data_IF_919131659060
#
_entry.id   IF_919131659060
#
_cell.length_a   1.000
_cell.length_b   1.000
_cell.length_c   1.000
_cell.angle_alpha   90.00
_cell.angle_beta   90.00
_cell.angle_gamma   90.00
#
_symmetry.space_group_name_H-M   'P 1'
#
loop_
_entity.id
_entity.type
_entity.pdbx_description
1 polymer ?
#
# COMPACT_ATOMS: atom_id res chain seq x y z
N UNK A 1 28.45 -8.49 -29.06
CA UNK A 1 27.66 -8.00 -28.29
C UNK A 1 27.81 -9.11 -27.17
N UNK A 2 27.71 -8.90 -26.08
CA UNK A 2 27.95 -9.80 -25.37
C UNK A 2 26.38 -10.77 -24.76
N UNK A 3 26.16 -11.83 -25.10
CA UNK A 3 24.77 -12.12 -24.98
C UNK A 3 23.76 -11.86 -23.49
N UNK A 4 24.86 -12.19 -22.62
CA UNK A 4 24.59 -12.10 -21.13
C UNK A 4 23.56 -10.88 -20.35
N UNK A 5 23.79 -9.88 -21.57
CA UNK A 5 23.32 -8.72 -21.11
C UNK A 5 22.00 -8.78 -21.08
N UNK A 6 21.40 -9.15 -22.34
CA UNK A 6 19.91 -9.16 -22.80
C UNK A 6 19.18 -10.16 -22.04
N UNK A 7 19.52 -11.52 -21.45
CA UNK A 7 19.25 -12.43 -20.82
C UNK A 7 18.79 -12.23 -19.70
N UNK A 8 20.04 -11.26 -18.83
CA UNK A 8 19.50 -10.60 -17.44
C UNK A 8 18.41 -9.36 -17.65
N UNK A 9 18.34 -8.45 -18.37
CA UNK A 9 17.54 -7.60 -18.31
C UNK A 9 15.54 -8.37 -18.77
N UNK A 10 16.07 -9.50 -19.34
CA UNK A 10 14.75 -9.97 -19.59
C UNK A 10 14.39 -10.81 -18.35
N UNK A 11 15.24 -11.48 -17.38
CA UNK A 11 15.08 -12.00 -15.97
C UNK A 11 14.40 -10.74 -15.01
N UNK A 12 14.74 -9.62 -15.30
CA UNK A 12 14.75 -8.23 -14.32
C UNK A 12 13.26 -7.66 -14.52
N UNK A 13 13.38 -7.79 -15.61
CA UNK A 13 11.68 -7.16 -16.21
C UNK A 13 10.62 -8.29 -16.03
N UNK A 14 10.86 -9.49 -16.08
CA UNK A 14 9.83 -10.89 -15.24
C UNK A 14 10.25 -11.01 -13.90
N UNK A 15 10.75 -9.85 -12.95
CA UNK A 15 10.58 -9.76 -12.11
C UNK A 15 10.02 -8.79 -11.24
N UNK A 16 10.00 -7.38 -12.14
CA UNK A 16 9.30 -6.39 -11.98
C UNK A 16 7.40 -6.59 -12.40
N UNK A 17 7.58 -7.20 -13.55
CA UNK A 17 6.33 -6.99 -14.12
C UNK A 17 5.54 -8.66 -14.00
N UNK A 18 6.04 -9.54 -13.17
CA UNK A 18 5.34 -11.04 -12.94
C UNK A 18 5.23 -11.33 -11.27
N UNK A 19 6.64 -11.50 -10.78
CA UNK A 19 6.86 -11.70 -9.92
C UNK A 19 6.77 -10.92 -8.22
N UNK A 20 6.79 -9.51 -8.96
CA UNK A 20 6.18 -8.37 -7.99
C UNK A 20 5.03 -8.33 -7.64
N UNK A 21 3.89 -8.65 -9.10
CA UNK A 21 2.63 -8.33 -8.93
C UNK A 21 2.16 -9.58 -7.98
N UNK A 22 2.41 -10.99 -9.17
CA UNK A 22 2.19 -12.19 -7.77
C UNK A 22 2.36 -12.25 -6.22
N UNK A 23 3.40 -11.44 -6.10
CA UNK A 23 3.77 -11.45 -4.37
C UNK A 23 2.89 -10.49 -4.24
N UNK A 24 2.81 -9.53 -4.84
CA UNK A 24 1.19 -8.52 -4.21
C UNK A 24 -0.05 -8.70 -4.04
N UNK A 25 -0.83 -10.03 -4.94
CA UNK A 25 -1.72 -10.82 -4.77
C UNK A 25 -1.60 -11.50 -3.96
N UNK A 26 -0.07 -12.25 -3.25
CA UNK A 26 0.00 -13.16 -2.31
C UNK A 26 -0.09 -12.61 -0.97
N UNK A 27 -0.23 -10.73 -0.84
CA UNK A 27 -0.30 -10.17 0.07
C UNK A 27 1.13 -10.04 0.71
N UNK A 28 2.48 -10.78 0.19
CA UNK A 28 3.81 -10.49 0.85
C UNK A 28 4.19 -9.55 0.45
N UNK A 29 4.04 -8.14 1.16
CA UNK A 29 4.00 -6.98 0.61
C UNK A 29 5.79 -6.47 0.52
N UNK A 30 6.25 -7.34 1.68
CA UNK A 30 7.64 -6.78 1.89
C UNK A 30 8.42 -7.62 0.78
N UNK A 31 8.07 -8.39 0.26
CA UNK A 31 8.93 -9.33 -1.46
C UNK A 31 8.58 -8.56 -2.31
N UNK A 32 7.22 -8.24 -2.54
CA UNK A 32 6.83 -7.14 -3.77
C UNK A 32 7.54 -6.41 -3.54
N UNK A 33 7.66 -5.13 -2.67
CA UNK A 33 8.90 -4.09 -2.32
C UNK A 33 10.19 -4.63 -2.89
N UNK A 34 10.89 -5.47 -2.00
CA UNK A 34 12.07 -5.76 -2.28
C UNK A 34 12.51 -6.31 -3.79
N UNK A 35 11.49 -7.16 -4.49
CA UNK A 35 11.90 -7.08 -6.11
C UNK A 35 11.22 -6.27 -6.55
N UNK A 36 10.49 -5.24 -6.44
CA UNK A 36 10.46 -3.87 -6.72
C UNK A 36 11.45 -3.15 -7.13
N UNK A 37 12.37 -2.88 -5.87
CA UNK A 37 13.14 -1.93 -6.08
C UNK A 37 14.71 -2.20 -6.41
N UNK A 38 14.84 -3.11 -6.59
CA UNK A 38 16.09 -4.28 -6.91
C UNK A 38 15.68 -4.46 -8.54
N UNK A 39 14.49 -4.42 -9.04
CA UNK A 39 14.31 -4.50 -10.67
C UNK A 39 14.36 -3.43 -10.78
N UNK A 40 13.71 -2.07 -10.31
CA UNK A 40 13.83 -0.47 -10.45
C UNK A 40 15.37 -0.26 -10.74
N UNK A 41 15.74 -0.54 -9.72
CA UNK A 41 17.30 -0.11 -9.76
C UNK A 41 18.05 -0.46 -10.65
N UNK A 42 18.22 -1.57 -11.43
CA UNK A 42 18.75 -2.19 -12.15
C UNK A 42 18.12 -2.13 -13.78
N UNK A 43 17.03 -1.75 -13.46
CA UNK A 43 16.14 -1.25 -15.21
C UNK A 43 15.77 -0.18 -15.49
N UNK A 44 15.80 0.64 -14.46
CA UNK A 44 15.54 2.09 -14.45
C UNK A 44 16.74 3.15 -14.01
N UNK A 45 17.74 2.45 -13.89
CA UNK A 45 18.87 3.47 -12.96
C UNK A 45 18.71 4.78 -13.45
N UNK A 46 18.79 5.29 -14.39
CA UNK A 46 18.98 7.23 -13.96
C UNK A 46 17.67 7.74 -13.59
N UNK A 47 16.51 7.19 -13.50
CA UNK A 47 15.26 7.46 -12.93
C UNK A 47 15.78 7.25 -11.66
N UNK A 48 16.03 5.81 -11.34
CA UNK A 48 16.09 5.86 -9.18
C UNK A 48 17.07 6.90 -9.08
N UNK A 49 18.16 7.65 -9.96
CA UNK A 49 19.08 8.08 -9.34
C UNK A 49 18.57 9.38 -9.33
N UNK A 50 17.75 10.18 -10.64
CA UNK A 50 16.82 11.13 -10.57
C UNK A 50 15.90 11.29 -9.16
N UNK A 51 15.17 10.26 -9.01
CA UNK A 51 14.01 10.18 -7.64
C UNK A 51 14.92 10.52 -6.40
N UNK A 52 16.20 9.31 -6.49
CA UNK A 52 17.06 9.52 -4.90
C UNK A 52 17.66 10.85 -4.65
N UNK A 53 17.93 11.85 -5.81
CA UNK A 53 18.58 13.03 -5.71
C UNK A 53 17.63 14.03 -5.64
N UNK A 54 16.12 13.93 -6.10
CA UNK A 54 14.86 14.93 -5.26
C UNK A 54 14.33 14.36 -3.97
N UNK A 55 14.54 13.48 -3.55
CA UNK A 55 14.20 12.87 -2.06
C UNK A 55 15.42 13.66 -1.28
N UNK A 56 16.22 13.44 -1.83
CA UNK A 56 18.00 13.83 -0.83
C UNK A 56 17.79 15.46 -0.42
N UNK A 57 17.21 16.33 -1.94
CA UNK A 57 16.84 17.26 -1.65
C UNK A 57 15.86 18.38 -0.85
N UNK A 58 14.74 17.17 -0.72
CA UNK A 58 13.73 17.65 -0.07
C UNK A 58 14.13 17.03 1.57
N UNK A 59 15.05 16.24 1.87
CA UNK A 59 14.79 15.05 3.26
C UNK A 59 14.56 16.45 4.33
N UNK A 60 15.64 17.01 4.35
CA UNK A 60 15.68 17.97 5.87
C UNK A 60 14.38 18.64 6.30
N UNK A 61 13.74 19.12 5.30
CA UNK A 61 11.76 19.54 5.91
C UNK A 61 11.22 18.66 6.06
N UNK A 62 11.40 17.63 5.06
CA UNK A 62 10.56 16.66 5.24
C UNK A 62 10.34 16.22 6.56
N UNK A 63 11.71 15.27 6.63
CA UNK A 63 12.22 14.70 7.74
C UNK A 63 11.75 15.19 9.29
N UNK A 64 12.21 16.90 9.17
CA UNK A 64 11.54 17.21 10.64
C UNK A 64 10.22 17.65 10.21
N UNK A 65 9.15 18.18 9.48
CA UNK A 65 7.54 17.52 9.45
C UNK A 65 7.10 16.88 9.91
N UNK A 66 7.67 15.79 9.63
CA UNK A 66 7.49 14.02 10.25
C UNK A 66 7.65 13.98 11.35
N UNK A 67 8.40 14.50 12.24
CA UNK A 67 8.76 13.86 13.32
C UNK A 67 8.39 14.85 14.19
N UNK A 68 7.78 16.48 13.37
CA UNK A 68 7.20 17.09 14.57
C UNK A 68 5.79 16.50 14.46
N UNK A 69 5.04 15.89 13.28
CA UNK A 69 3.67 15.05 13.26
C UNK A 69 3.72 13.73 13.83
N UNK A 70 4.83 13.49 14.23
CA UNK A 70 4.75 11.94 14.92
C UNK A 70 4.66 12.72 16.32
N UNK A 71 5.46 13.39 16.70
CA UNK A 71 4.86 13.90 18.11
C UNK A 71 4.06 14.26 18.22
N UNK A 72 3.21 14.83 18.05
CA UNK A 72 2.23 15.57 18.12
C UNK A 72 0.84 14.39 18.08
N UNK A 73 1.15 13.67 17.12
CA UNK A 73 0.13 12.05 17.28
C UNK A 73 0.27 11.75 18.46
N UNK A 74 1.80 11.47 18.73
CA UNK A 74 2.13 10.43 20.24
C UNK A 74 1.44 11.49 21.22
N UNK A 75 1.35 12.45 21.40
CA UNK A 75 1.09 13.20 22.34
C UNK A 75 -0.32 13.23 22.80
N UNK A 76 -1.07 13.31 21.27
CA UNK A 76 -2.44 12.89 21.61
C UNK A 76 -3.06 11.90 21.45
N UNK A 77 -2.41 10.81 21.23
CA UNK A 77 -2.42 9.86 21.98
C UNK A 77 -2.65 9.21 23.19
N UNK A 78 -1.38 9.73 23.19
CA UNK A 78 -0.99 9.55 25.42
C UNK A 78 -2.15 10.65 25.98
N UNK A 79 -2.83 11.91 25.71
CA UNK A 79 -3.56 12.61 26.69
C UNK A 79 -5.00 11.82 26.38
N UNK A 80 -4.90 10.96 25.45
CA UNK A 80 -6.18 9.99 25.08
C UNK A 80 -6.11 8.78 25.83
N UNK A 81 -5.21 8.99 26.86
CA UNK A 81 -5.07 6.89 27.03
C UNK A 81 -4.96 5.81 26.06
N UNK A 82 -3.99 5.97 24.91
CA UNK A 82 -4.22 4.94 23.71
C UNK A 82 -2.82 4.87 23.88
N UNK A 83 -2.62 3.51 23.98
CA UNK A 83 -1.57 2.65 23.29
C UNK A 83 -1.53 2.58 21.63
N UNK A 84 -0.54 2.80 21.22
CA UNK A 84 -0.28 2.70 19.99
C UNK A 84 1.25 3.09 19.55
N UNK A 85 2.07 2.31 18.66
CA UNK A 85 2.81 2.64 17.96
C UNK A 85 2.80 3.93 16.77
N UNK A 86 3.53 4.61 16.69
CA UNK A 86 3.55 5.96 15.47
C UNK A 86 5.06 5.24 14.75
N UNK A 87 4.74 5.34 13.69
CA UNK A 87 6.00 5.70 13.11
C UNK A 87 6.01 5.86 11.21
N UNK A 88 6.96 6.57 11.10
CA UNK A 88 7.35 7.15 9.61
C UNK A 88 7.28 5.95 8.63
N UNK A 89 6.22 5.90 7.38
CA UNK A 89 6.25 5.48 6.36
C UNK A 89 7.15 5.89 5.05
N UNK A 90 8.43 5.80 4.81
CA UNK A 90 9.30 6.26 3.64
C UNK A 90 7.90 5.72 2.06
N UNK A 91 8.18 6.10 1.33
CA UNK A 91 7.50 5.55 0.01
C UNK A 91 8.74 5.25 -0.88
N UNK A 92 8.49 3.92 -1.39
CA UNK A 92 9.53 3.25 -2.08
C UNK A 92 9.83 3.94 -3.51
N UNK A 93 10.91 4.17 -3.94
CA UNK A 93 10.98 4.65 -5.07
C UNK A 93 10.51 4.87 -6.31
N UNK A 94 10.38 2.89 -6.14
CA UNK A 94 9.35 2.97 -8.03
C UNK A 94 7.99 2.47 -7.54
N UNK A 95 7.52 3.33 -6.68
CA UNK A 95 6.14 4.00 -6.00
C UNK A 95 5.95 5.39 -6.32
N UNK A 96 6.88 5.77 -6.06
CA UNK A 96 7.25 7.41 -6.68
C UNK A 96 7.20 7.60 -8.06
N UNK A 97 8.27 6.39 -8.74
CA UNK A 97 7.63 6.95 -10.21
C UNK A 97 7.07 6.43 -10.64
N UNK A 98 6.32 5.23 -10.76
CA UNK A 98 4.84 4.63 -10.86
C UNK A 98 4.30 5.47 -11.19
N UNK A 99 3.68 6.58 -9.82
CA UNK A 99 3.00 7.74 -9.50
C UNK A 99 3.36 9.24 -10.63
N UNK A 100 4.49 9.27 -10.94
CA UNK A 100 4.78 10.52 -12.01
C UNK A 100 4.46 9.65 -13.40
N UNK A 101 5.15 8.74 -13.52
CA UNK A 101 4.41 8.09 -15.24
C UNK A 101 3.07 8.45 -15.27
N UNK A 102 2.43 7.32 -14.42
CA UNK A 102 0.60 7.13 -14.64
C UNK A 102 0.05 8.33 -14.16
N UNK A 103 0.28 9.52 -13.44
CA UNK A 103 -0.30 10.47 -13.30
C UNK A 103 -0.11 11.63 -13.89
N UNK A 104 1.52 12.19 -14.70
CA UNK A 104 2.08 13.03 -15.50
C UNK A 104 2.38 14.15 -14.19
N UNK A 105 2.33 13.54 -13.12
CA UNK A 105 2.38 14.28 -11.96
C UNK A 105 4.20 14.53 -11.66
N UNK A 106 4.50 16.25 -11.56
CA UNK A 106 5.36 16.36 -11.24
C UNK A 106 5.85 16.08 -9.84
N UNK A 107 7.47 15.83 -9.19
CA UNK A 107 8.28 15.66 -8.56
C UNK A 107 7.20 16.25 -6.76
N UNK A 108 7.46 17.61 -7.44
CA UNK A 108 6.48 18.12 -5.98
C UNK A 108 5.66 18.47 -5.56
N UNK A 109 4.31 17.59 -6.79
CA UNK A 109 3.19 17.48 -6.83
C UNK A 109 2.61 16.01 -6.02
N UNK A 110 3.88 15.52 -5.41
CA UNK A 110 3.43 14.01 -5.02
C UNK A 110 3.93 14.65 -3.58
N UNK A 111 2.36 15.15 -2.93
CA UNK A 111 2.49 15.33 -1.46
C UNK A 111 2.47 14.18 -0.62
N UNK A 112 2.64 12.79 -0.89
CA UNK A 112 2.47 11.86 -0.20
C UNK A 112 3.60 10.82 0.07
N UNK A 113 4.98 11.39 0.12
CA UNK A 113 6.49 10.95 0.05
C UNK A 113 6.67 10.35 0.64
N UNK A 114 5.72 10.81 2.38
CA UNK A 114 5.71 9.93 3.78
C UNK A 114 4.51 9.89 4.06
N UNK A 115 4.28 8.66 4.84
CA UNK A 115 2.62 8.28 5.88
C UNK A 115 3.51 8.16 7.02
N UNK A 116 2.67 8.24 7.95
CA UNK A 116 2.43 8.10 8.75
C UNK A 116 1.72 6.77 9.19
N UNK A 117 2.35 5.41 9.84
CA UNK A 117 1.57 4.43 10.21
C UNK A 117 1.66 4.51 11.73
N UNK A 118 0.11 4.03 12.11
CA UNK A 118 -0.15 3.74 13.75
C UNK A 118 -0.44 2.53 14.04
N UNK A 119 0.13 2.21 14.97
CA UNK A 119 -0.34 0.36 14.84
C UNK A 119 -0.78 0.22 16.64
N UNK A 120 -1.75 -0.62 17.12
CA UNK A 120 -2.35 -0.72 17.85
C UNK A 120 -2.83 -2.22 17.70
N UNK A 121 -3.45 -2.21 19.63
CA UNK A 121 -3.48 -3.89 20.02
C UNK A 121 -5.15 -4.18 19.45
N UNK A 122 -6.16 -3.24 18.75
CA UNK A 122 -7.48 -3.89 18.71
C UNK A 122 -7.96 -3.13 17.22
N UNK A 123 -8.97 -3.38 16.83
CA UNK A 123 -9.84 -2.81 15.65
C UNK A 123 -10.67 -2.02 16.76
N UNK A 124 -11.38 -1.73 17.49
CA UNK A 124 -12.14 -0.32 18.40
C UNK A 124 -11.11 0.84 17.99
N UNK A 125 -10.01 0.32 18.98
CA UNK A 125 -8.82 1.22 18.76
C UNK A 125 -8.04 1.90 17.82
N UNK A 126 -8.52 1.19 16.66
CA UNK A 126 -8.05 1.56 15.39
C UNK A 126 -8.82 3.20 14.61
N UNK A 127 -10.28 3.08 14.92
CA UNK A 127 -11.85 3.32 15.43
C UNK A 127 -11.43 4.43 15.92
N UNK A 128 -11.40 4.47 17.20
CA UNK A 128 -10.42 5.86 17.93
C UNK A 128 -9.72 6.49 17.44
N UNK A 129 -8.80 5.90 17.59
CA UNK A 129 -7.57 6.72 16.44
C UNK A 129 -8.01 7.41 15.70
N UNK A 130 -8.88 6.75 14.63
CA UNK A 130 -9.25 7.49 13.68
C UNK A 130 -10.24 8.66 14.20
N UNK A 131 -10.79 8.83 15.07
CA UNK A 131 -11.81 9.74 15.64
C UNK A 131 -11.08 10.69 15.72
N UNK A 132 -10.05 10.48 16.42
CA UNK A 132 -9.00 11.91 17.50
C UNK A 132 -8.29 12.08 16.17
N UNK A 133 -7.90 11.57 15.15
CA UNK A 133 -7.20 12.04 14.19
C UNK A 133 -7.90 12.94 13.45
N UNK A 134 -9.28 13.00 13.01
CA UNK A 134 -10.03 13.71 12.56
C UNK A 134 -10.93 15.12 13.28
N UNK A 135 -10.35 15.18 14.48
CA UNK A 135 -10.78 15.70 15.58
C UNK A 135 -10.02 16.92 15.83
N UNK A 136 -8.24 16.40 15.20
CA UNK A 136 -7.82 17.65 15.21
C UNK A 136 -7.19 17.89 14.27
N UNK A 137 -7.33 17.27 13.28
CA UNK A 137 -6.72 17.51 11.75
C UNK A 137 -7.83 17.14 11.10
N UNK A 138 -7.96 18.38 9.65
CA UNK A 138 -8.80 18.61 8.58
C UNK A 138 -8.80 17.15 7.83
N UNK A 139 -9.45 16.34 7.52
CA UNK A 139 -9.61 15.25 6.54
C UNK A 139 -9.81 16.00 5.21
N UNK A 140 -8.97 15.33 4.18
CA UNK A 140 -9.79 15.86 2.68
C UNK A 140 -10.19 14.84 2.35
N UNK A 141 -11.40 15.27 1.51
CA UNK A 141 -12.52 15.05 1.15
C UNK A 141 -12.42 13.65 0.07
N UNK A 142 -12.45 12.53 0.12
CA UNK A 142 -12.66 11.43 -0.69
C UNK A 142 -11.00 10.72 -0.54
N UNK A 143 -10.70 11.01 0.57
CA UNK A 143 -9.66 10.37 0.82
C UNK A 143 -8.99 9.11 1.81
N UNK A 144 -10.70 8.94 2.37
CA UNK A 144 -10.30 8.20 3.49
C UNK A 144 -11.13 6.58 2.47
N UNK A 145 -10.50 5.54 3.40
CA UNK A 145 -11.06 3.91 2.69
C UNK A 145 -10.80 3.28 4.14
N UNK A 146 -11.57 2.50 4.12
CA UNK A 146 -11.62 1.34 5.10
C UNK A 146 -11.86 0.07 4.86
N UNK A 147 -10.82 -0.17 4.65
CA UNK A 147 -9.86 -1.65 4.34
C UNK A 147 -10.20 -2.47 5.73
N UNK A 148 -10.50 -2.35 6.74
CA UNK A 148 -10.85 -3.15 8.10
C UNK A 148 -12.40 -4.17 7.52
N UNK A 149 -13.17 -2.75 7.65
CA UNK A 149 -14.81 -3.02 7.25
C UNK A 149 -14.80 -4.05 5.96
N UNK A 150 -13.79 -3.77 4.59
CA UNK A 150 -14.31 -3.71 3.73
C UNK A 150 -12.59 -4.46 3.15
N UNK A 151 -12.40 -5.56 3.14
CA UNK A 151 -10.97 -6.25 3.23
C UNK A 151 -10.48 -5.91 1.90
N UNK A 152 -9.13 -5.77 1.25
CA UNK A 152 -9.14 -5.74 0.06
C UNK A 152 -8.82 -7.39 -0.17
N UNK A 153 -8.98 -8.24 -1.37
CA UNK A 153 -8.93 -9.36 -2.24
C UNK A 153 -7.44 -10.18 -1.33
N UNK A 154 -6.80 -9.56 -1.59
CA UNK A 154 -5.43 -10.08 -0.73
C UNK A 154 -5.48 -10.05 0.81
N UNK A 155 -6.51 -9.86 1.54
CA UNK A 155 -6.83 -9.69 3.07
C UNK A 155 -6.28 -8.77 3.58
N UNK A 156 -5.36 -7.32 2.56
CA UNK A 156 -5.39 -6.17 3.76
C UNK A 156 -6.30 -5.92 4.00
N UNK A 157 -5.68 -5.69 5.40
CA UNK A 157 -6.77 -4.46 6.35
C UNK A 157 -5.83 -3.72 6.90
N UNK A 158 -6.65 -2.27 7.01
CA UNK A 158 -6.04 -0.95 8.08
C UNK A 158 -7.42 0.24 7.55
N UNK A 159 -7.21 0.90 8.03
CA UNK A 159 -7.78 2.43 7.79
C UNK A 159 -6.80 3.73 6.93
N UNK A 160 -7.67 3.93 6.22
CA UNK A 160 -6.37 4.55 5.42
C UNK A 160 -7.24 6.24 5.35
N UNK A 161 -6.56 7.27 5.67
CA UNK A 161 -6.64 8.90 5.65
C UNK A 161 -5.99 10.13 5.19
N UNK A 162 -6.01 10.86 4.61
CA UNK A 162 -5.69 12.18 4.11
C UNK A 162 -5.91 13.35 5.03
N UNK A 163 -4.74 13.57 6.17
CA UNK A 163 -5.52 14.95 6.62
C UNK A 163 -4.23 15.93 6.13
N UNK A 164 -4.66 17.40 6.59
CA UNK A 164 -3.98 18.92 6.32
C UNK A 164 -3.00 18.67 7.42
N UNK A 165 -1.88 19.07 7.56
CA UNK A 165 -0.95 19.77 8.72
C UNK A 165 -0.90 20.63 9.06
N UNK A 166 -0.72 21.80 9.99
CA UNK A 166 -0.96 22.71 10.10
C UNK A 166 -0.20 23.83 9.03
N UNK A 167 0.90 23.63 8.35
CA UNK A 167 1.45 24.00 7.38
C UNK A 167 0.66 23.57 6.09
N UNK A 168 -0.65 23.04 6.16
CA UNK A 168 -1.43 23.01 4.92
C UNK A 168 -1.12 21.73 3.93
N UNK A 169 0.38 21.08 4.57
CA UNK A 169 0.73 19.95 3.51
C UNK A 169 -0.18 18.65 3.78
N UNK A 170 -0.47 17.86 2.87
CA UNK A 170 -1.43 16.53 2.97
C UNK A 170 -0.33 15.43 3.65
N UNK A 171 -0.94 15.17 4.28
CA UNK A 171 -0.22 13.45 5.35
C UNK A 171 -1.37 12.41 5.46
N UNK A 172 -0.28 11.14 4.36
CA UNK A 172 -1.28 10.33 4.50
C UNK A 172 -1.35 9.44 6.02
N UNK A 173 -1.90 8.75 6.68
CA UNK A 173 -1.96 8.28 7.58
C UNK A 173 -2.90 6.90 7.67
N UNK A 174 -1.97 5.56 7.78
CA UNK A 174 -2.61 4.13 7.45
C UNK A 174 -2.36 3.68 9.58
N UNK A 175 -3.64 3.42 9.28
CA UNK A 175 -3.93 2.62 10.94
C UNK A 175 -4.69 1.62 10.86
N UNK A 176 -3.88 0.68 11.86
CA UNK A 176 -4.34 -0.90 12.02
C UNK A 176 -3.74 -1.64 13.13
N UNK A 177 -4.25 -2.77 13.30
CA UNK A 177 -3.60 -3.87 14.34
C UNK A 177 -2.35 -4.54 14.04
N UNK A 178 -1.46 -4.49 15.05
CA UNK A 178 -0.71 -5.29 15.13
C UNK A 178 -0.54 -6.86 14.07
N UNK A 179 -1.83 -7.48 14.31
CA UNK A 179 -1.96 -8.68 13.41
C UNK A 179 -1.94 -8.35 12.35
N UNK A 180 -2.95 -7.43 11.62
CA UNK A 180 -3.41 -6.82 10.32
C UNK A 180 -1.75 -6.13 9.87
N UNK A 181 -1.04 -5.64 10.60
CA UNK A 181 0.41 -5.35 10.04
C UNK A 181 1.19 -6.50 9.57
N UNK A 182 1.21 -7.58 10.52
CA UNK A 182 2.00 -8.64 10.12
C UNK A 182 1.35 -9.49 9.31
N UNK A 183 0.23 -9.58 8.96
CA UNK A 183 -0.50 -10.02 7.62
C UNK A 183 -0.53 -9.26 6.49
N UNK A 184 -0.91 -7.90 6.56
CA UNK A 184 0.07 -7.40 5.66
C UNK A 184 1.15 -7.28 4.75
N UNK A 185 2.64 -7.77 5.58
CA UNK A 185 4.14 -7.80 5.47
C UNK A 185 4.31 -9.00 4.71
N UNK A 186 3.55 -10.05 5.56
CA UNK A 186 4.00 -11.56 5.24
C UNK A 186 2.98 -12.20 4.27
N UNK A 187 1.68 -11.63 4.26
CA UNK A 187 0.56 -12.34 3.70
C UNK A 187 0.15 -13.44 3.92
N UNK A 188 0.10 -14.39 3.33
CA UNK A 188 -0.47 -15.90 3.42
C UNK A 188 0.49 -16.83 4.03
N UNK A 189 1.56 -16.15 4.24
CA UNK A 189 2.54 -16.72 5.33
C UNK A 189 2.74 -16.41 6.57
N UNK A 190 1.83 -15.51 6.43
CA UNK A 190 1.83 -14.81 8.23
C UNK A 190 1.19 -16.31 9.50
N UNK A 191 -0.05 -17.35 8.37
CA UNK A 191 -0.89 -18.21 8.96
C UNK A 191 -0.21 -19.19 9.02
N UNK A 192 0.89 -19.59 8.57
CA UNK A 192 2.07 -20.69 8.77
C UNK A 192 2.75 -20.70 9.87
N UNK A 193 2.78 -19.63 11.07
CA UNK A 193 3.93 -19.08 11.84
C UNK A 193 2.91 -19.17 13.05
N UNK A 194 1.33 -18.97 13.11
CA UNK A 194 0.36 -18.87 14.41
C UNK A 194 -0.27 -20.36 13.56
N UNK A 195 -0.14 -21.34 14.01
CA UNK A 195 -1.18 -22.28 14.42
C UNK A 195 -2.85 -22.56 14.68
N UNK A 196 -3.24 -21.04 15.45
CA UNK A 196 -4.47 -20.85 15.75
C UNK A 196 -5.93 -20.14 14.77
N UNK A 197 -5.09 -20.02 13.73
CA UNK A 197 -6.28 -19.07 12.45
C UNK A 197 -7.45 -20.25 11.97
N UNK A 198 -8.55 -19.61 11.92
CA UNK A 198 -9.64 -20.29 11.31
C UNK A 198 -9.32 -21.15 10.09
N UNK A 199 -9.28 -22.36 9.61
CA UNK A 199 -8.54 -22.91 8.55
C UNK A 199 -9.73 -22.45 6.71
N UNK A 200 -10.58 -21.75 7.42
CA UNK A 200 -11.84 -21.20 6.56
C UNK A 200 -11.31 -20.07 5.57
N UNK A 201 -10.34 -19.16 6.12
CA UNK A 201 -9.97 -18.36 5.08
C UNK A 201 -9.06 -18.04 4.28
N UNK A 202 -7.60 -18.83 4.56
CA UNK A 202 -7.24 -19.81 3.47
C UNK A 202 -7.04 -20.63 2.75
N UNK A 203 -8.33 -21.54 2.82
CA UNK A 203 -9.27 -22.24 2.02
C UNK A 203 -9.77 -21.77 1.02
N UNK A 204 -10.32 -20.96 1.22
CA UNK A 204 -11.76 -19.66 0.28
C UNK A 204 -10.40 -19.08 -0.41
N UNK A 205 -9.35 -18.47 -0.06
CA UNK A 205 -8.61 -17.89 -1.21
C UNK A 205 -7.69 -19.31 -1.74
N UNK A 206 -7.12 -19.98 -1.23
CA UNK A 206 -6.73 -21.08 -1.92
C UNK A 206 -7.52 -21.51 -3.44
N UNK A 207 -8.75 -22.03 -2.74
CA UNK A 207 -10.00 -22.43 -3.39
C UNK A 207 -10.58 -21.24 -4.86
N UNK A 208 -9.97 -19.93 -4.97
CA UNK A 208 -10.12 -18.96 -5.51
C UNK A 208 -9.01 -18.71 -6.65
N UNK A 209 -7.79 -18.70 -5.46
CA UNK A 209 -6.65 -18.85 -7.12
C UNK A 209 -7.00 -20.18 -7.90
N UNK A 210 -7.22 -21.44 -7.22
CA UNK A 210 -7.76 -22.21 -8.08
C UNK A 210 -8.36 -22.21 -9.41
N UNK A 211 -9.76 -21.93 -9.12
CA UNK A 211 -10.59 -21.57 -9.78
C UNK A 211 -10.11 -20.14 -10.72
N UNK A 212 -9.59 -19.52 -10.32
CA UNK A 212 -8.94 -18.89 -11.41
C UNK A 212 -8.01 -19.49 -12.62
N UNK A 213 -7.43 -20.04 -11.93
CA UNK A 213 -6.20 -20.87 -12.51
C UNK A 213 -6.70 -22.19 -13.97
N UNK A 214 -8.25 -22.18 -13.35
CA UNK A 214 -9.06 -23.13 -13.96
C UNK A 214 -9.84 -22.25 -14.76
N UNK A 215 -10.18 -21.30 -14.60
CA UNK A 215 -10.68 -20.25 -15.68
C UNK A 215 -10.18 -20.29 -16.79
N UNK A 216 -8.94 -19.61 -16.59
CA UNK A 216 -7.77 -19.18 -17.65
C UNK A 216 -6.36 -20.18 -17.54
N UNK A 217 -6.53 -21.40 -18.18
CA UNK A 217 -5.37 -21.80 -18.88
C UNK A 217 -4.43 -21.53 -19.15
N UNK A 218 -4.28 -20.84 -20.00
CA UNK A 218 -3.22 -19.59 -20.78
C UNK A 218 -2.46 -19.23 -19.73
N UNK A 219 -1.25 -19.04 -19.61
CA UNK A 219 -0.33 -18.77 -18.40
C UNK A 219 -0.66 -16.91 -19.18
N UNK A 220 -0.66 -16.66 -20.20
CA UNK A 220 -0.64 -15.13 -20.24
C UNK A 220 -2.17 -14.42 -20.38
N UNK A 221 -3.23 -15.39 -20.06
CA UNK A 221 -4.67 -14.55 -20.28
C UNK A 221 -4.72 -14.88 -18.05
N UNK A 222 -4.30 -15.67 -17.96
CA UNK A 222 -4.27 -16.07 -16.09
C UNK A 222 -3.10 -14.86 -15.37
N UNK A 223 -2.36 -14.17 -16.24
CA UNK A 223 -1.35 -13.28 -16.10
C UNK A 223 -2.33 -11.83 -16.17
N UNK A 224 -2.92 -12.11 -16.88
CA UNK A 224 -3.40 -10.27 -17.40
C UNK A 224 -4.56 -10.69 -16.12
N UNK A 225 -5.30 -11.37 -15.88
CA UNK A 225 -6.52 -11.64 -14.84
C UNK A 225 -6.01 -11.12 -13.52
N UNK A 226 -4.71 -12.11 -13.23
CA UNK A 226 -4.31 -11.49 -12.12
C UNK A 226 -3.68 -9.77 -11.87
N UNK A 227 -3.30 -9.48 -12.91
CA UNK A 227 -3.31 -7.98 -12.81
C UNK A 227 -4.31 -7.13 -12.51
N UNK A 228 -5.25 -7.18 -13.63
CA UNK A 228 -6.56 -6.45 -13.40
C UNK A 228 -7.29 -6.22 -12.09
N UNK A 229 -7.32 -7.11 -11.07
CA UNK A 229 -7.43 -7.06 -10.15
C UNK A 229 -6.45 -6.29 -9.29
N UNK A 230 -5.32 -6.04 -9.78
CA UNK A 230 -4.34 -4.92 -9.02
C UNK A 230 -4.77 -3.33 -9.35
N UNK A 231 -5.24 -3.00 -10.26
CA UNK A 231 -6.04 -1.99 -10.35
C UNK A 231 -7.09 -1.51 -9.59
N UNK A 232 -7.37 -0.51 -8.32
CA UNK A 232 -8.13 0.18 -8.17
C UNK A 232 -9.48 0.54 -8.62
N UNK A 233 -9.60 0.84 -10.08
CA UNK A 233 -10.67 1.11 -10.90
C UNK A 233 -12.06 0.77 -10.39
N UNK A 234 -12.72 1.06 -9.69
CA UNK A 234 -14.02 1.21 -9.02
C UNK A 234 -14.99 2.04 -10.09
N UNK A 235 -15.49 1.39 -10.93
CA UNK A 235 -16.37 2.16 -11.82
C UNK A 235 -17.92 2.09 -11.58
N UNK A 236 -18.45 3.14 -10.82
CA UNK A 236 -19.32 3.57 -10.17
C UNK A 236 -20.62 3.77 -11.39
N UNK A 237 -21.49 2.82 -11.54
CA UNK A 237 -22.28 3.04 -12.56
C UNK A 237 -23.85 3.33 -12.24
N UNK A 238 -24.59 4.32 -12.51
CA UNK A 238 -25.92 4.78 -12.06
C UNK A 238 -27.26 3.84 -12.44
N UNK A 239 -27.97 3.64 -11.46
CA UNK A 239 -28.87 2.28 -12.08
C UNK A 239 -30.36 3.84 -12.66
N UNK A 240 -31.22 3.36 -13.93
CA UNK A 240 -32.06 4.39 -13.99
C UNK A 240 -32.95 4.95 -12.57
N UNK A 241 -33.06 4.30 -11.31
CA UNK A 241 -33.37 4.74 -10.53
C UNK A 241 -32.83 5.67 -9.50
N UNK A 242 -31.55 6.08 -9.87
CA UNK A 242 -30.53 6.77 -9.11
C UNK A 242 -29.80 6.02 -8.10
N UNK A 243 -29.78 4.90 -8.23
CA UNK A 243 -28.75 4.26 -6.96
C UNK A 243 -27.28 4.24 -7.72
N UNK A 244 -26.19 4.12 -6.99
CA UNK A 244 -24.82 3.81 -7.25
C UNK A 244 -24.31 2.66 -6.63
N UNK A 245 -24.22 1.69 -8.25
CA UNK A 245 -23.60 0.15 -7.93
C UNK A 245 -22.35 0.68 -8.28
N UNK A 246 -21.45 -0.29 -7.23
CA UNK A 246 -19.87 -0.79 -7.65
C UNK A 246 -19.79 -1.22 -8.38
N UNK A 247 -19.26 -1.32 -9.54
CA UNK A 247 -18.37 -2.52 -10.14
C UNK A 247 -17.03 -2.97 -9.66
N UNK A 248 -16.64 -3.82 -9.98
CA UNK A 248 -15.29 -3.94 -9.83
C UNK A 248 -13.99 -3.74 -10.90
#
# INVERSE_FOLDING_TARGET
ICPSRGLGDVYKRQTLYVYAPLAHRLGLQNIKHKLEDVSFNILYKNQNEEINNLISKSAPNRDKNINDSIQIIQNLLSDNSLSAEVVGRPKHNYSIYKKIINNGLSFNEINDLVGIRILTDDVKNCYTILGLIHANFQPVLGRFKDFISMPKFNLYQSLHTTVLTAEGQRMEIQIRTHDMHYRAEYGVASHWKYKETPKNDLQEWTNELKNISDDYPEPNEFLSHMKLDLYEQEIFCLTPNGDVITLP
#
